data_IF_350474532703
#
_entry.id   IF_350474532703
#
_cell.length_a   1.000
_cell.length_b   1.000
_cell.length_c   1.000
_cell.angle_alpha   90.00
_cell.angle_beta   90.00
_cell.angle_gamma   90.00
#
_symmetry.space_group_name_H-M   'P 1'
#
loop_
_entity.id
_entity.type
_entity.pdbx_description
1 polymer ?
#
# COMPACT_ATOMS: atom_id res chain seq x y z
N UNK A 1 -10.62 1.91 -14.47
CA UNK A 1 -10.02 2.52 -13.57
C UNK A 1 -9.89 1.70 -12.14
N UNK A 2 -8.51 1.03 -11.89
CA UNK A 2 -8.29 0.10 -10.93
C UNK A 2 -8.10 0.98 -9.99
N UNK A 3 -8.56 1.43 -8.49
CA UNK A 3 -8.00 2.26 -7.69
C UNK A 3 -7.39 1.09 -6.96
N UNK A 4 -6.05 1.59 -6.30
CA UNK A 4 -5.39 -0.05 -5.47
C UNK A 4 -5.74 0.55 -4.06
N UNK A 5 -5.90 -0.90 -3.72
CA UNK A 5 -6.61 -1.30 -2.43
C UNK A 5 -5.43 -1.65 -1.34
N UNK A 6 -4.12 -1.88 -2.11
CA UNK A 6 -3.29 -1.77 -0.70
C UNK A 6 -2.01 -1.69 -1.55
N UNK A 7 -0.87 -1.27 -0.59
CA UNK A 7 0.39 -0.22 -1.39
C UNK A 7 1.41 -0.99 -0.14
N UNK A 8 2.49 -2.33 -0.93
CA UNK A 8 3.46 -2.59 -0.18
C UNK A 8 4.77 -2.12 -0.94
N UNK A 9 6.03 -2.08 0.12
CA UNK A 9 7.13 -1.16 -0.33
C UNK A 9 8.29 -2.26 0.30
N UNK A 10 9.11 -2.42 -0.39
CA UNK A 10 10.49 -3.31 0.05
C UNK A 10 11.41 -1.98 -0.36
N UNK A 11 12.49 -2.09 0.49
CA UNK A 11 13.74 -1.58 0.61
C UNK A 11 14.87 -2.38 0.96
N UNK A 12 16.08 -2.59 -0.22
CA UNK A 12 17.25 -3.41 0.31
C UNK A 12 18.53 -2.55 0.11
N UNK A 13 19.66 -2.99 0.90
CA UNK A 13 20.79 -2.48 0.15
C UNK A 13 21.51 -3.16 -0.87
N UNK A 14 22.38 -2.88 -1.55
CA UNK A 14 22.87 -3.28 -2.44
C UNK A 14 23.72 -5.08 -2.52
N UNK A 15 23.55 -5.28 -1.31
CA UNK A 15 24.20 -6.59 -0.42
C UNK A 15 22.89 -7.33 -0.57
N UNK A 16 21.83 -6.66 -0.84
CA UNK A 16 20.56 -7.31 -0.21
C UNK A 16 19.73 -7.46 1.08
N UNK A 17 20.34 -6.49 1.93
CA UNK A 17 19.71 -6.78 2.91
C UNK A 17 18.45 -5.67 2.95
N UNK A 18 17.66 -6.00 4.06
CA UNK A 18 16.40 -5.45 3.71
C UNK A 18 16.62 -4.10 5.06
N UNK A 19 16.29 -3.11 4.51
CA UNK A 19 16.70 -1.60 4.56
C UNK A 19 14.81 -1.32 5.66
N UNK A 20 13.91 -1.61 4.43
CA UNK A 20 12.40 -0.82 5.01
C UNK A 20 11.79 -2.03 4.01
N UNK A 21 10.40 -2.14 5.14
CA UNK A 21 9.33 -2.95 4.75
C UNK A 21 8.50 -2.66 5.12
N UNK A 22 7.05 -2.16 4.06
CA UNK A 22 6.14 -1.48 4.76
C UNK A 22 4.92 -2.32 4.04
N UNK A 23 3.42 -2.30 4.67
CA UNK A 23 2.53 -2.69 3.87
C UNK A 23 0.92 -2.53 4.51
N UNK A 24 0.39 -1.59 3.47
CA UNK A 24 -0.85 -0.88 3.86
C UNK A 24 -2.01 -1.41 3.37
N UNK A 25 -3.09 -1.19 4.09
CA UNK A 25 -4.62 -1.45 3.31
C UNK A 25 -4.77 0.17 3.02
N UNK A 26 -5.43 0.13 1.77
CA UNK A 26 -5.72 1.61 1.44
C UNK A 26 -7.16 1.83 1.37
N UNK A 27 -7.73 3.05 2.41
CA UNK A 27 -9.39 2.92 2.22
C UNK A 27 -9.98 3.12 0.81
N UNK A 28 -11.02 2.79 0.64
CA UNK A 28 -11.36 2.90 -1.02
C UNK A 28 -12.50 4.21 -0.67
N UNK A 29 -12.03 5.02 -2.01
CA UNK A 29 -12.95 6.30 -1.85
C UNK A 29 -14.11 6.69 -3.01
N UNK A 30 -15.19 6.24 -2.71
CA UNK A 30 -15.93 5.76 -4.01
C UNK A 30 -16.27 5.04 -4.90
N UNK A 31 -15.73 3.38 -4.34
CA UNK A 31 -15.71 2.66 -4.98
C UNK A 31 -15.86 1.06 -4.33
N UNK A 32 -16.27 0.65 -4.85
CA UNK A 32 -16.91 -1.28 -4.07
C UNK A 32 -15.60 -1.99 -4.77
N UNK A 33 -14.40 -2.94 -4.07
CA UNK A 33 -13.58 -3.64 -3.89
C UNK A 33 -14.43 -5.31 -5.02
N UNK A 34 -14.22 -5.84 -6.29
CA UNK A 34 -14.96 -6.52 -6.37
C UNK A 34 -14.55 -7.68 -5.70
N UNK A 35 -15.43 -8.82 -5.94
CA UNK A 35 -15.45 -10.30 -4.82
C UNK A 35 -13.89 -10.82 -5.78
N UNK A 36 -13.87 -10.99 -6.84
CA UNK A 36 -12.92 -11.67 -7.54
C UNK A 36 -11.17 -11.57 -7.13
N UNK A 37 -11.48 -9.93 -6.73
CA UNK A 37 -9.95 -9.38 -6.16
C UNK A 37 -10.04 -9.54 -4.60
N UNK A 38 -11.28 -9.72 -3.70
CA UNK A 38 -11.31 -10.26 -2.66
C UNK A 38 -10.32 -11.42 -2.46
N UNK A 39 -11.15 -12.65 -3.47
CA UNK A 39 -11.16 -13.82 -3.17
C UNK A 39 -9.75 -14.20 -3.46
N UNK A 40 -8.95 -13.19 -4.20
CA UNK A 40 -7.33 -13.65 -4.62
C UNK A 40 -6.76 -12.83 -3.46
N UNK A 41 -6.86 -11.88 -3.18
CA UNK A 41 -5.96 -10.73 -2.37
C UNK A 41 -5.95 -10.83 -0.90
N UNK A 42 -6.97 -11.13 -0.36
CA UNK A 42 -7.86 -11.10 0.97
C UNK A 42 -8.41 -9.71 1.84
N UNK A 43 -8.49 -8.59 0.72
CA UNK A 43 -8.88 -7.21 0.91
C UNK A 43 -10.00 -7.18 1.07
N UNK A 44 -11.43 -7.65 1.86
CA UNK A 44 -12.70 -6.74 1.58
C UNK A 44 -13.02 -5.71 1.39
N UNK A 45 -14.14 -4.87 0.64
CA UNK A 45 -14.65 -3.12 0.96
C UNK A 45 -14.44 -2.72 2.45
N UNK A 46 -15.16 -3.77 3.03
CA UNK A 46 -15.60 -3.80 4.69
C UNK A 46 -14.35 -3.89 5.28
N UNK A 47 -13.47 -4.56 5.06
CA UNK A 47 -12.04 -4.49 5.45
C UNK A 47 -11.21 -3.26 5.63
N UNK A 48 -11.34 -2.93 4.28
CA UNK A 48 -10.27 -1.69 3.57
C UNK A 48 -11.03 -0.25 4.18
N UNK A 49 -12.62 -0.29 4.25
CA UNK A 49 -13.33 0.77 5.17
C UNK A 49 -12.68 0.87 6.50
N UNK A 50 -12.34 -0.02 7.11
CA UNK A 50 -12.09 -0.47 8.63
C UNK A 50 -10.72 -0.61 9.21
N UNK A 51 -10.06 -1.09 8.27
CA UNK A 51 -8.55 -0.88 8.87
C UNK A 51 -7.76 -0.43 8.21
N UNK A 52 -8.10 0.09 6.87
CA UNK A 52 -7.35 0.81 5.39
C UNK A 52 -7.31 2.37 6.12
N UNK A 53 -5.98 3.13 5.53
CA UNK A 53 -5.64 4.32 5.55
C UNK A 53 -5.68 4.94 4.23
N UNK A 54 -6.09 6.52 4.19
CA UNK A 54 -6.62 7.45 3.10
C UNK A 54 -5.12 7.05 2.14
N UNK A 55 -4.97 7.02 1.05
CA UNK A 55 -4.40 7.25 -0.03
C UNK A 55 -3.08 8.08 0.45
N UNK A 56 -3.41 9.25 0.19
CA UNK A 56 -2.55 10.43 0.52
C UNK A 56 -1.53 10.52 1.68
N UNK A 57 -2.36 9.66 2.76
CA UNK A 57 -1.29 9.40 4.00
C UNK A 57 -0.23 8.20 3.55
N UNK A 58 -0.68 6.91 2.80
CA UNK A 58 0.09 6.04 2.21
C UNK A 58 1.76 6.45 1.67
N UNK A 59 1.20 7.73 0.48
CA UNK A 59 1.87 8.12 -0.59
C UNK A 59 3.32 9.27 0.49
N UNK A 60 2.58 10.05 1.65
CA UNK A 60 3.20 10.53 2.32
C UNK A 60 4.13 10.24 3.39
N UNK A 61 4.17 8.93 3.57
CA UNK A 61 4.87 7.79 4.55
C UNK A 61 5.85 7.41 3.39
N UNK A 62 5.27 7.08 2.22
CA UNK A 62 6.78 6.57 1.06
C UNK A 62 7.74 7.49 0.61
N UNK A 63 7.49 9.32 0.37
CA UNK A 63 8.52 10.00 0.45
C UNK A 63 9.54 10.35 0.85
N UNK A 64 9.50 10.16 2.13
CA UNK A 64 10.94 10.51 2.92
C UNK A 64 11.66 9.14 2.68
N UNK A 65 11.30 7.76 2.74
CA UNK A 65 11.84 6.58 2.37
C UNK A 65 12.43 6.55 0.82
N UNK A 66 11.41 7.28 -0.20
CA UNK A 66 12.99 7.14 -1.17
C UNK A 66 14.01 8.44 -0.95
N UNK A 67 13.74 9.59 -0.50
CA UNK A 67 14.66 10.47 -0.18
C UNK A 67 15.53 9.63 0.28
N UNK A 68 15.58 8.63 1.67
CA UNK A 68 16.09 8.06 2.26
C UNK A 68 17.47 7.40 1.22
N UNK A 69 16.63 6.88 0.39
CA UNK A 69 17.24 5.81 -0.69
C UNK A 69 17.91 6.39 -1.63
N UNK A 70 17.66 7.89 -1.65
CA UNK A 70 18.51 8.47 -3.04
C UNK A 70 17.84 7.98 -4.20
N UNK A 71 16.52 8.00 -4.33
CA UNK A 71 15.96 7.24 -5.37
C UNK A 71 14.80 8.53 -6.09
N UNK A 72 14.60 9.84 -5.23
CA UNK A 72 14.06 10.74 -5.82
C UNK A 72 14.97 12.15 -5.39
#
# INVERSE_FOLDING_TARGET
MAQACSASLQLHDNKGKSICCKNYIIKPEGFTIPYSAEKIHGISTQRALDEGIGLNVVLNEFVPIFIIANIL
#
